data_IF_012532980759
#
_entry.id   IF_012532980759
#
_cell.length_a   1.000
_cell.length_b   1.000
_cell.length_c   1.000
_cell.angle_alpha   90.00
_cell.angle_beta   90.00
_cell.angle_gamma   90.00
#
_symmetry.space_group_name_H-M   'P 1'
#
loop_
_entity.id
_entity.type
_entity.pdbx_description
1 polymer ?
#
# COMPACT_ATOMS: atom_id res chain seq x y z
N UNK A 1 23.11 56.69 42.19
CA UNK A 1 23.91 57.99 42.16
C UNK A 1 25.24 58.51 40.87
N UNK A 2 24.73 59.41 40.07
CA UNK A 2 25.85 59.28 38.95
C UNK A 2 26.78 59.84 39.43
N UNK A 3 27.58 59.96 38.52
CA UNK A 3 28.53 61.09 37.75
C UNK A 3 29.69 60.87 36.66
N UNK A 4 29.32 60.95 35.38
CA UNK A 4 30.15 61.83 35.02
C UNK A 4 31.89 61.76 34.32
N UNK A 5 32.57 61.37 33.20
CA UNK A 5 32.37 62.01 32.10
C UNK A 5 33.33 63.51 33.16
N UNK A 6 34.66 63.78 32.61
CA UNK A 6 35.31 64.07 31.35
C UNK A 6 36.59 64.36 31.81
N UNK A 7 37.77 64.03 30.62
CA UNK A 7 38.97 65.07 30.63
C UNK A 7 39.67 64.22 29.94
N UNK A 8 40.16 63.82 28.78
CA UNK A 8 41.24 64.77 27.98
C UNK A 8 42.65 65.11 28.15
N UNK A 9 43.18 64.67 27.28
CA UNK A 9 44.41 64.86 26.59
C UNK A 9 45.42 65.46 27.17
N UNK A 10 46.66 65.17 27.74
CA UNK A 10 48.03 65.46 27.64
C UNK A 10 49.06 64.80 26.73
N UNK A 11 49.17 64.60 25.54
CA UNK A 11 50.55 65.30 24.76
C UNK A 11 51.64 64.37 24.81
N UNK A 12 52.15 64.15 23.53
CA UNK A 12 53.83 63.60 23.81
C UNK A 12 54.88 62.66 23.23
N UNK A 13 54.40 62.03 21.93
CA UNK A 13 55.09 61.66 20.97
C UNK A 13 56.67 60.92 21.45
N UNK A 14 56.10 59.63 20.89
CA UNK A 14 57.38 58.62 20.16
C UNK A 14 56.79 58.30 19.08
N UNK A 15 58.38 58.22 18.09
CA UNK A 15 57.90 57.58 17.13
C UNK A 15 57.67 55.98 16.57
N UNK A 16 56.76 55.68 15.87
CA UNK A 16 57.61 53.83 14.74
C UNK A 16 58.36 53.47 15.39
N UNK A 17 58.30 52.33 15.38
CA UNK A 17 58.38 50.70 14.84
C UNK A 17 58.01 49.64 14.55
N UNK A 18 57.53 49.47 13.28
CA UNK A 18 56.95 47.76 13.20
C UNK A 18 57.45 46.69 14.06
N UNK A 19 56.55 45.85 14.21
CA UNK A 19 56.27 44.77 14.04
C UNK A 19 54.93 43.88 14.06
N UNK A 20 54.73 43.47 12.75
CA UNK A 20 54.12 42.77 12.20
C UNK A 20 53.80 41.55 12.93
N UNK A 21 52.89 40.89 13.28
CA UNK A 21 52.95 39.33 13.41
C UNK A 21 51.50 39.07 13.74
N UNK A 22 50.54 39.17 12.73
CA UNK A 22 49.98 38.30 11.86
C UNK A 22 49.69 36.63 12.67
N UNK A 23 48.31 36.64 12.93
CA UNK A 23 47.33 35.89 13.73
C UNK A 23 47.59 34.76 12.71
N UNK A 24 47.86 33.30 13.20
CA UNK A 24 47.86 32.02 12.54
C UNK A 24 46.32 31.82 12.47
N UNK A 25 45.99 32.06 11.08
CA UNK A 25 44.90 31.58 10.35
C UNK A 25 45.31 29.93 9.34
N UNK A 26 45.09 29.13 10.57
CA UNK A 26 45.21 27.75 9.76
C UNK A 26 44.16 27.48 9.04
N UNK A 27 44.44 28.05 7.65
CA UNK A 27 43.57 27.44 6.35
C UNK A 27 43.86 26.01 6.53
N UNK A 28 42.79 25.33 6.91
CA UNK A 28 42.48 23.84 6.58
C UNK A 28 42.28 24.21 4.62
N UNK A 29 43.27 23.65 3.97
CA UNK A 29 43.25 23.20 2.35
C UNK A 29 42.68 22.01 1.56
N UNK A 30 41.29 21.60 2.09
CA UNK A 30 40.69 20.90 1.42
C UNK A 30 41.02 20.79 0.06
N UNK A 31 41.82 19.42 0.21
CA UNK A 31 42.42 18.63 -1.59
C UNK A 31 41.21 18.60 -1.96
N UNK A 32 40.67 18.96 -3.04
CA UNK A 32 39.69 18.56 -3.63
C UNK A 32 40.12 17.38 -4.63
N UNK A 33 40.04 16.39 -4.35
CA UNK A 33 39.91 15.20 -4.83
C UNK A 33 39.17 14.76 -5.99
N UNK A 34 39.99 14.97 -6.92
CA UNK A 34 38.87 15.29 -8.51
C UNK A 34 38.97 13.58 -8.44
N UNK A 35 37.47 12.93 -8.84
CA UNK A 35 37.37 11.79 -8.65
C UNK A 35 37.70 11.16 -10.17
N UNK A 36 38.19 9.40 -9.88
CA UNK A 36 38.90 9.04 -11.29
C UNK A 36 37.61 8.46 -11.84
N UNK A 37 37.91 8.62 -13.52
CA UNK A 37 37.07 8.01 -14.52
C UNK A 37 36.93 5.86 -14.20
N UNK A 38 37.69 5.64 -13.38
CA UNK A 38 37.56 4.00 -12.52
C UNK A 38 36.56 3.81 -11.85
N UNK A 39 36.12 4.83 -11.15
CA UNK A 39 35.22 5.21 -10.05
C UNK A 39 33.83 5.39 -10.36
N UNK A 40 33.41 6.21 -11.38
CA UNK A 40 32.18 6.82 -12.15
C UNK A 40 32.09 5.26 -12.88
N UNK A 41 33.18 4.46 -14.26
CA UNK A 41 32.65 2.77 -14.28
C UNK A 41 32.17 2.40 -13.40
N UNK A 42 32.91 1.82 -12.10
CA UNK A 42 32.59 0.67 -11.17
C UNK A 42 31.07 0.89 -10.89
N UNK A 43 30.75 2.44 -10.54
CA UNK A 43 29.25 2.72 -9.91
C UNK A 43 28.39 2.52 -10.57
N UNK A 44 28.05 2.75 -12.44
CA UNK A 44 27.29 2.28 -13.15
C UNK A 44 27.65 0.56 -13.75
N UNK A 45 28.28 0.07 -13.13
CA UNK A 45 28.17 -1.29 -13.82
C UNK A 45 27.40 -2.38 -12.63
N UNK A 46 27.85 -1.52 -11.00
CA UNK A 46 26.97 -2.03 -9.68
C UNK A 46 25.26 -1.43 -10.31
N UNK A 47 24.99 -0.61 -10.54
CA UNK A 47 23.61 0.16 -10.47
C UNK A 47 23.19 -1.14 -11.60
N UNK A 48 23.89 -0.94 -12.86
CA UNK A 48 23.17 -2.21 -14.28
C UNK A 48 22.85 -3.04 -13.56
N UNK A 49 23.98 -3.94 -12.48
CA UNK A 49 23.19 -5.35 -12.16
C UNK A 49 22.87 -5.21 -11.75
N UNK A 50 22.60 -4.47 -10.15
CA UNK A 50 21.10 -4.63 -9.23
C UNK A 50 20.00 -4.20 -9.76
N UNK A 51 19.75 -3.27 -10.86
CA UNK A 51 18.51 -2.74 -11.78
C UNK A 51 18.43 -3.82 -12.63
N UNK A 52 19.01 -4.75 -12.99
CA UNK A 52 18.86 -6.27 -13.37
C UNK A 52 18.37 -7.20 -13.09
N UNK A 53 18.72 -6.89 -11.50
CA UNK A 53 18.19 -8.27 -10.83
C UNK A 53 17.41 -8.06 -9.74
N UNK A 54 16.17 -7.10 -10.65
CA UNK A 54 15.48 -6.60 -9.55
C UNK A 54 13.88 -7.67 -9.92
N UNK A 55 14.31 -8.06 -11.26
CA UNK A 55 12.93 -8.86 -11.90
C UNK A 55 12.81 -10.24 -10.92
N UNK A 56 12.23 -10.02 -9.96
CA UNK A 56 12.03 -11.40 -9.41
C UNK A 56 10.44 -11.31 -8.97
N UNK A 57 9.30 -12.17 -10.39
CA UNK A 57 7.80 -11.92 -10.26
C UNK A 57 7.52 -13.20 -9.31
N UNK A 58 6.81 -12.80 -8.05
CA UNK A 58 6.47 -13.78 -7.46
C UNK A 58 4.97 -14.60 -7.91
N UNK A 59 5.16 -14.79 -8.88
CA UNK A 59 3.82 -15.03 -9.67
C UNK A 59 3.30 -16.97 -9.28
N UNK A 60 4.34 -18.16 -9.03
CA UNK A 60 4.37 -19.34 -9.03
C UNK A 60 3.72 -19.94 -8.02
N UNK A 61 4.08 -19.11 -7.00
CA UNK A 61 3.08 -20.03 -5.79
C UNK A 61 1.80 -19.10 -5.44
N UNK A 62 2.11 -17.73 -5.61
CA UNK A 62 0.28 -17.33 -5.42
C UNK A 62 -0.39 -17.56 -6.15
N UNK A 63 -0.41 -18.22 -7.17
CA UNK A 63 -1.88 -19.06 -8.00
C UNK A 63 -2.25 -20.09 -7.26
N UNK A 64 -1.54 -21.23 -6.68
CA UNK A 64 -2.70 -22.00 -6.02
C UNK A 64 -3.54 -21.31 -4.84
N UNK A 65 -2.68 -20.59 -4.23
CA UNK A 65 -3.05 -20.42 -2.97
C UNK A 65 -4.30 -19.22 -2.93
N UNK A 66 -4.41 -18.13 -4.16
CA UNK A 66 -5.46 -17.88 -4.75
C UNK A 66 -6.41 -18.04 -5.01
N UNK A 67 -6.12 -19.72 -5.85
CA UNK A 67 -7.16 -20.88 -6.27
C UNK A 67 -8.09 -21.10 -5.02
N UNK A 68 -7.31 -21.36 -3.82
CA UNK A 68 -7.66 -22.17 -3.07
C UNK A 68 -8.41 -21.40 -1.82
N UNK A 69 -8.27 -19.32 -2.22
CA UNK A 69 -8.52 -18.50 -1.33
C UNK A 69 -10.18 -18.38 -1.79
N UNK A 70 -9.78 -17.82 -3.32
CA UNK A 70 -11.17 -17.82 -4.05
C UNK A 70 -12.29 -18.90 -3.86
N UNK A 71 -11.88 -20.63 -3.87
CA UNK A 71 -12.52 -21.55 -2.88
C UNK A 71 -13.06 -21.83 -2.29
N UNK A 72 -12.45 -21.02 -0.69
CA UNK A 72 -12.78 -20.95 0.52
C UNK A 72 -13.67 -19.64 0.57
N UNK A 73 -13.72 -18.40 -0.46
CA UNK A 73 -14.66 -17.38 -0.22
C UNK A 73 -15.88 -17.25 -0.68
N UNK A 74 -16.20 -18.46 -1.82
CA UNK A 74 -17.18 -18.76 -2.61
C UNK A 74 -18.00 -20.26 -1.28
N UNK A 75 -17.08 -21.02 -1.49
CA UNK A 75 -17.48 -22.24 -1.17
C UNK A 75 -17.76 -22.59 0.35
N UNK A 76 -17.09 -21.11 1.16
CA UNK A 76 -17.71 -21.16 3.00
C UNK A 76 -17.73 -20.25 3.29
N UNK A 77 -17.40 -19.06 2.82
CA UNK A 77 -17.69 -17.65 3.51
C UNK A 77 -18.73 -17.15 3.02
N UNK A 78 -19.26 -16.70 1.82
CA UNK A 78 -20.35 -16.40 1.17
C UNK A 78 -21.42 -17.33 1.12
N UNK A 79 -20.99 -18.66 0.78
CA UNK A 79 -22.14 -19.66 1.48
C UNK A 79 -22.67 -19.65 2.66
N UNK A 80 -21.96 -20.11 3.30
CA UNK A 80 -22.88 -20.02 4.89
C UNK A 80 -22.94 -18.50 5.31
N UNK A 81 -23.00 -17.10 4.58
CA UNK A 81 -23.33 -15.89 5.12
C UNK A 81 -24.40 -15.76 4.36
N UNK A 82 -25.18 -16.49 2.60
CA UNK A 82 -26.10 -16.75 2.10
C UNK A 82 -27.35 -17.31 3.04
N UNK A 83 -26.26 -18.86 3.69
CA UNK A 83 -27.54 -19.74 4.36
C UNK A 83 -28.26 -19.35 5.70
N UNK A 84 -27.42 -18.80 6.22
CA UNK A 84 -28.02 -17.32 7.61
C UNK A 84 -28.54 -16.25 7.32
N UNK A 85 -28.87 -16.04 6.12
CA UNK A 85 -29.70 -14.80 5.39
C UNK A 85 -31.02 -15.66 5.21
N UNK A 86 -30.93 -16.75 4.51
CA UNK A 86 -31.88 -17.50 4.24
C UNK A 86 -32.32 -18.11 5.64
N UNK A 87 -31.83 -18.52 6.84
CA UNK A 87 -32.46 -18.86 7.89
C UNK A 87 -33.28 -17.79 8.42
N UNK A 88 -32.80 -16.67 8.36
CA UNK A 88 -33.40 -15.15 9.30
C UNK A 88 -34.48 -14.51 8.31
N UNK A 89 -33.98 -14.69 6.98
CA UNK A 89 -35.79 -14.29 6.68
C UNK A 89 -36.68 -14.63 5.72
N UNK A 90 -35.71 -16.52 5.33
CA UNK A 90 -36.97 -17.29 4.82
C UNK A 90 -36.70 -17.29 3.06
N UNK A 91 -35.70 -16.63 2.55
CA UNK A 91 -35.09 -16.80 1.82
C UNK A 91 -34.05 -16.31 1.14
N UNK A 92 -33.06 -16.54 -0.09
CA UNK A 92 -32.33 -15.77 -0.26
C UNK A 92 -32.47 -14.48 -1.28
N UNK A 93 -30.94 -13.26 -0.91
CA UNK A 93 -31.29 -12.29 -1.80
C UNK A 93 -31.26 -12.26 -3.10
N UNK A 94 -32.31 -11.42 -3.46
CA UNK A 94 -33.18 -11.48 -5.19
C UNK A 94 -31.40 -10.44 -5.66
N UNK A 95 -31.65 -10.83 -7.27
CA UNK A 95 -30.69 -10.25 -7.81
C UNK A 95 -30.19 -8.97 -7.88
N UNK A 96 -31.11 -8.02 -7.70
CA UNK A 96 -31.42 -6.82 -7.17
C UNK A 96 -30.98 -6.20 -6.17
N UNK A 97 -31.19 -7.00 -4.87
CA UNK A 97 -29.80 -6.94 -3.57
C UNK A 97 -28.58 -7.64 -3.62
N UNK A 98 -28.27 -8.32 -4.45
CA UNK A 98 -27.33 -9.45 -4.80
C UNK A 98 -26.32 -9.56 -3.56
N UNK A 99 -25.45 -9.80 -3.02
CA UNK A 99 -24.01 -9.86 -2.26
C UNK A 99 -24.44 -8.88 -1.75
N UNK A 100 -24.81 -7.46 -1.47
CA UNK A 100 -24.76 -6.21 -0.48
C UNK A 100 -25.87 -6.77 0.39
N UNK A 101 -26.84 -7.29 0.12
CA UNK A 101 -27.78 -7.74 1.09
C UNK A 101 -27.41 -8.78 2.62
N UNK A 102 -26.04 -9.03 2.03
CA UNK A 102 -25.33 -9.67 3.12
C UNK A 102 -24.66 -8.54 4.15
N UNK A 103 -24.49 -7.87 3.92
CA UNK A 103 -23.65 -6.06 4.90
C UNK A 103 -24.88 -5.18 5.08
N UNK A 104 -25.64 -5.20 4.43
CA UNK A 104 -26.54 -3.84 4.37
C UNK A 104 -27.85 -4.47 4.48
N UNK A 105 -28.69 -3.72 5.43
CA UNK A 105 -29.69 -4.23 5.96
C UNK A 105 -31.05 -4.12 4.39
N UNK A 106 -31.51 -4.67 3.71
CA UNK A 106 -32.32 -4.28 2.63
C UNK A 106 -33.66 -3.91 2.62
N UNK A 107 -34.15 -3.71 3.86
CA UNK A 107 -35.19 -2.52 4.77
C UNK A 107 -35.98 -4.83 4.97
N UNK A 108 -35.30 -4.98 5.27
CA UNK A 108 -36.07 -6.51 5.84
C UNK A 108 -36.16 -6.82 7.45
N UNK A 109 -37.61 -6.68 8.06
CA UNK A 109 -37.18 -6.66 9.71
C UNK A 109 -36.79 -7.66 10.33
N UNK A 110 -36.77 -9.33 9.51
CA UNK A 110 -35.95 -10.19 9.98
C UNK A 110 -34.79 -9.96 9.94
N UNK A 111 -34.23 -9.26 9.36
CA UNK A 111 -32.36 -9.31 9.53
C UNK A 111 -32.10 -8.69 10.87
N UNK A 112 -30.59 -9.72 10.81
CA UNK A 112 -30.39 -9.59 12.10
C UNK A 112 -29.01 -9.19 12.37
N UNK A 113 -28.43 -9.32 10.87
CA UNK A 113 -27.00 -8.34 11.06
C UNK A 113 -26.63 -8.68 10.01
N UNK A 114 -25.09 -8.37 9.53
CA UNK A 114 -24.08 -8.06 8.49
C UNK A 114 -23.75 -9.83 8.74
N UNK A 115 -24.08 -10.33 7.61
CA UNK A 115 -24.13 -11.88 7.82
C UNK A 115 -21.99 -12.28 7.25
N UNK A 116 -21.15 -10.93 6.99
CA UNK A 116 -19.92 -10.99 7.06
C UNK A 116 -19.59 -10.50 7.82
N UNK A 117 -18.42 -10.74 8.35
CA UNK A 117 -17.35 -10.11 9.59
C UNK A 117 -16.70 -8.49 8.65
N UNK A 118 -16.45 -8.56 7.62
CA UNK A 118 -15.90 -7.79 6.71
C UNK A 118 -16.71 -7.47 5.59
N UNK A 119 -16.51 -5.92 4.91
CA UNK A 119 -16.60 -5.95 3.87
C UNK A 119 -16.27 -6.63 2.93
N UNK A 120 -16.98 -6.69 1.65
CA UNK A 120 -16.70 -7.89 0.21
C UNK A 120 -15.65 -7.82 -0.05
N UNK A 121 -14.34 -8.16 0.27
CA UNK A 121 -13.26 -8.07 -0.69
C UNK A 121 -13.05 -8.69 -2.28
N UNK A 122 -12.65 -8.11 -3.56
CA UNK A 122 -12.87 -8.60 -4.23
C UNK A 122 -12.00 -10.04 -4.31
N UNK A 123 -12.38 -11.05 -5.30
CA UNK A 123 -11.43 -11.84 -5.36
C UNK A 123 -10.12 -12.08 -5.45
N UNK A 124 -9.21 -13.07 -5.73
CA UNK A 124 -7.44 -12.63 -5.73
C UNK A 124 -7.12 -11.91 -6.82
N UNK A 125 -7.81 -12.16 -7.88
CA UNK A 125 -7.26 -11.66 -8.89
C UNK A 125 -7.73 -9.98 -9.02
N UNK A 126 -8.71 -9.60 -8.37
CA UNK A 126 -9.33 -8.22 -7.83
C UNK A 126 -10.94 -8.37 -8.69
N UNK A 127 -11.37 -8.84 -8.94
CA UNK A 127 -12.72 -9.13 -9.38
C UNK A 127 -13.82 -9.35 -9.04
N UNK A 128 -14.82 -8.77 -8.32
CA UNK A 128 -16.05 -8.88 -7.78
C UNK A 128 -16.87 -10.48 -8.10
N UNK A 129 -16.85 -10.89 -6.96
CA UNK A 129 -17.93 -12.51 -7.00
C UNK A 129 -19.32 -12.23 -7.77
N UNK A 130 -19.80 -12.72 -8.77
CA UNK A 130 -21.04 -12.97 -9.25
C UNK A 130 -22.26 -14.36 -8.68
N UNK A 131 -23.13 -13.31 -8.35
CA UNK A 131 -24.48 -13.72 -7.33
C UNK A 131 -25.51 -13.78 -8.49
N UNK A 132 -26.17 -15.27 -8.24
CA UNK A 132 -27.37 -14.78 -9.43
C UNK A 132 -28.26 -15.90 -8.48
N UNK A 133 -29.41 -15.75 -8.90
CA UNK A 133 -30.64 -16.46 -8.33
C UNK A 133 -31.06 -17.16 -9.44
N UNK A 134 -31.26 -18.78 -8.97
CA UNK A 134 -31.87 -19.81 -10.03
C UNK A 134 -33.27 -18.81 -10.64
N UNK A 135 -33.98 -18.78 -11.78
CA UNK A 135 -35.01 -18.43 -12.18
C UNK A 135 -36.28 -19.21 -11.93
N UNK A 136 -36.01 -20.51 -11.87
CA UNK A 136 -37.16 -21.73 -11.47
C UNK A 136 -36.97 -21.66 -10.30
N UNK A 137 -36.21 -21.64 -9.28
CA UNK A 137 -35.89 -22.01 -8.17
C UNK A 137 -35.15 -21.00 -7.04
N UNK A 138 -36.30 -20.63 -6.14
CA UNK A 138 -35.81 -18.95 -5.29
C UNK A 138 -35.18 -19.57 -4.07
N UNK A 139 -34.81 -20.94 -3.87
CA UNK A 139 -34.28 -21.24 -2.90
C UNK A 139 -32.62 -22.27 -3.73
N UNK A 140 -32.18 -22.16 -5.12
CA UNK A 140 -30.92 -21.75 -5.20
C UNK A 140 -30.39 -21.11 -5.90
N UNK A 141 -29.39 -20.85 -5.56
CA UNK A 141 -28.33 -19.77 -6.38
C UNK A 141 -27.33 -20.36 -7.21
N UNK A 142 -25.93 -19.40 -7.85
CA UNK A 142 -25.02 -19.69 -8.17
C UNK A 142 -24.70 -18.78 -7.83
N UNK A 143 -23.39 -18.98 -7.33
CA UNK A 143 -22.01 -18.44 -6.99
C UNK A 143 -21.06 -18.44 -7.51
N UNK A 144 -20.06 -17.31 -8.61
CA UNK A 144 -19.31 -17.47 -9.36
C UNK A 144 -17.92 -16.49 -9.06
N UNK A 145 -17.02 -16.99 -9.35
CA UNK A 145 -15.40 -16.18 -9.36
C UNK A 145 -15.35 -16.15 -10.53
N UNK A 146 -14.67 -15.43 -11.37
CA UNK A 146 -14.23 -15.28 -13.04
C UNK A 146 -12.34 -16.29 -12.94
N UNK A 147 -12.18 -16.07 -11.63
CA UNK A 147 -10.86 -17.38 -11.40
C UNK A 147 -9.76 -16.49 -12.53
N UNK A 148 -8.19 -17.27 -12.61
CA UNK A 148 -7.23 -16.53 -13.33
C UNK A 148 -7.63 -15.51 -14.50
N UNK A 149 -8.31 -15.93 -15.43
CA UNK A 149 -8.53 -14.86 -16.41
C UNK A 149 -9.25 -13.79 -16.36
N UNK A 150 -10.04 -13.95 -15.52
CA UNK A 150 -10.67 -12.52 -14.94
C UNK A 150 -12.10 -12.33 -15.97
N UNK A 151 -12.16 -13.54 -16.77
CA UNK A 151 -13.53 -13.81 -17.39
C UNK A 151 -14.37 -14.58 -17.15
N UNK A 152 -15.73 -14.47 -16.90
CA UNK A 152 -16.95 -14.69 -16.16
C UNK A 152 -17.24 -15.84 -17.84
N UNK A 153 -17.84 -17.22 -17.23
CA UNK A 153 -18.32 -17.93 -18.48
C UNK A 153 -17.27 -18.59 -19.22
N UNK A 154 -15.65 -18.95 -18.67
CA UNK A 154 -14.71 -19.79 -18.78
C UNK A 154 -14.43 -20.67 -18.21
N UNK A 155 -13.46 -21.88 -18.74
CA UNK A 155 -13.48 -23.37 -17.80
C UNK A 155 -12.57 -22.66 -16.39
N UNK A 156 -11.92 -21.92 -16.39
CA UNK A 156 -11.79 -21.57 -15.26
C UNK A 156 -12.27 -21.02 -13.24
N UNK A 157 -13.73 -20.55 -14.01
CA UNK A 157 -14.78 -19.77 -13.56
C UNK A 157 -14.57 -21.18 -11.99
N UNK A 158 -14.52 -20.70 -10.89
CA UNK A 158 -14.81 -21.18 -9.62
C UNK A 158 -16.53 -21.03 -9.11
N UNK A 159 -16.88 -22.09 -9.15
CA UNK A 159 -18.59 -21.86 -8.88
C UNK A 159 -18.58 -22.54 -7.45
N UNK A 160 -19.88 -22.37 -6.91
CA UNK A 160 -20.48 -22.96 -5.62
C UNK A 160 -21.07 -24.08 -6.25
#
# INVERSE_FOLDING_TARGET
MKTSKSDIFVNGRVRVQDMKKQCYQGQFRHKQAAFTLMEMLLVIVIIGILVGGLAVSLSGRSQEAMITRARADVKSTLALALDLFEQDIGRYPSDDEGLDALINDPGESKWKGPYLKTDLEPDPWGNAYEYSLDPDNSRKYQLRCAGPDGKMGTSDDIES
#
